data_IF_924751234858
#
_entry.id   IF_924751234858
#
_cell.length_a   1.000
_cell.length_b   1.000
_cell.length_c   1.000
_cell.angle_alpha   90.00
_cell.angle_beta   90.00
_cell.angle_gamma   90.00
#
_symmetry.space_group_name_H-M   'P 1'
#
loop_
_entity.id
_entity.type
_entity.pdbx_description
1 polymer ?
#
# COMPACT_ATOMS: atom_id res chain seq x y z
N UNK A 1 -13.47 12.77 19.81
CA UNK A 1 -12.33 12.01 20.38
C UNK A 1 -13.43 10.34 19.92
N UNK A 2 -13.08 10.20 18.69
CA UNK A 2 -13.50 8.80 17.92
C UNK A 2 -13.58 7.91 19.07
N UNK A 3 -14.43 7.56 19.26
CA UNK A 3 -14.24 5.65 20.70
C UNK A 3 -13.43 4.84 19.45
N UNK A 4 -12.76 4.48 19.65
CA UNK A 4 -11.93 3.17 19.23
C UNK A 4 -12.85 1.85 18.48
N UNK A 5 -14.56 1.81 19.55
CA UNK A 5 -15.09 0.80 19.11
C UNK A 5 -15.62 1.19 17.56
N UNK A 6 -15.57 2.49 16.56
CA UNK A 6 -16.14 3.31 15.50
C UNK A 6 -15.17 3.78 14.44
N UNK A 7 -14.29 2.83 14.30
CA UNK A 7 -12.78 3.28 13.58
C UNK A 7 -13.23 2.48 11.90
N UNK A 8 -13.49 3.35 11.19
CA UNK A 8 -13.99 3.17 9.62
C UNK A 8 -12.35 3.12 9.26
N UNK A 9 -12.12 1.92 8.29
CA UNK A 9 -10.96 1.39 7.69
C UNK A 9 -11.14 3.11 6.36
N UNK A 10 -10.08 2.95 6.30
CA UNK A 10 -9.38 3.95 5.41
C UNK A 10 -8.73 3.44 3.66
N UNK A 11 -8.59 1.89 3.95
CA UNK A 11 -8.17 1.66 2.89
C UNK A 11 -8.57 -0.06 3.63
N UNK A 12 -9.08 -0.78 2.67
CA UNK A 12 -9.42 -2.46 2.53
C UNK A 12 -9.03 -3.00 0.93
N UNK A 13 -7.81 -4.31 1.59
CA UNK A 13 -7.39 -4.65 0.31
C UNK A 13 -7.41 -5.98 0.61
N UNK A 14 -8.16 -6.91 -0.49
CA UNK A 14 -8.31 -8.10 -0.49
C UNK A 14 -7.68 -8.44 -1.56
N UNK A 15 -7.06 -10.34 -1.68
CA UNK A 15 -6.71 -10.95 -3.15
C UNK A 15 -7.16 -11.19 -3.94
N UNK A 16 -7.71 -10.29 -5.48
CA UNK A 16 -8.20 -10.27 -6.88
C UNK A 16 -7.91 -11.68 -7.53
N UNK A 17 -8.57 -12.03 -8.40
CA UNK A 17 -8.06 -13.25 -9.44
C UNK A 17 -7.01 -13.24 -9.87
N UNK A 18 -6.40 -13.71 -10.10
CA UNK A 18 -5.42 -14.39 -11.20
C UNK A 18 -3.62 -13.72 -10.60
N UNK A 19 -3.88 -13.09 -9.41
CA UNK A 19 -2.89 -12.50 -8.28
C UNK A 19 -2.77 -11.07 -7.88
N UNK A 20 -4.04 -10.61 -8.77
CA UNK A 20 -4.44 -8.86 -8.98
C UNK A 20 -4.72 -8.57 -7.04
N UNK A 21 -5.44 -7.94 -7.14
CA UNK A 21 -5.28 -6.95 -5.66
C UNK A 21 -7.19 -6.27 -5.84
N UNK A 22 -7.96 -6.50 -5.15
CA UNK A 22 -8.99 -5.80 -5.04
C UNK A 22 -8.84 -4.66 -3.72
N UNK A 23 -8.64 -3.18 -4.20
CA UNK A 23 -8.37 -1.85 -3.66
C UNK A 23 -10.13 -1.28 -2.92
N UNK A 24 -10.48 -0.93 -1.76
CA UNK A 24 -11.61 -0.18 -1.54
C UNK A 24 -10.86 1.24 -0.95
N UNK A 25 -11.14 2.36 -1.15
CA UNK A 25 -10.24 3.66 -0.62
C UNK A 25 -11.18 4.34 0.12
N UNK A 26 -10.89 5.15 0.99
CA UNK A 26 -11.91 6.33 1.80
C UNK A 26 -11.05 7.65 1.16
N UNK A 27 -10.83 8.60 -0.41
CA UNK A 27 -10.60 9.12 -0.14
C UNK A 27 -10.47 10.69 0.33
N UNK A 28 -11.63 10.74 1.69
CA UNK A 28 -11.59 11.75 2.49
C UNK A 28 -10.54 11.52 3.52
N UNK A 29 -10.38 10.29 3.67
CA UNK A 29 -9.10 10.55 4.64
C UNK A 29 -7.76 11.09 4.61
N UNK A 30 -7.29 11.36 3.41
CA UNK A 30 -6.27 12.55 3.28
C UNK A 30 -6.43 13.52 2.43
N UNK A 31 -5.56 14.65 2.59
CA UNK A 31 -6.38 16.13 2.44
C UNK A 31 -5.31 16.49 0.67
N UNK A 32 -4.71 15.42 0.24
CA UNK A 32 -3.86 15.21 -0.71
C UNK A 32 -3.02 14.06 -1.12
N UNK A 33 -2.51 14.58 -2.63
CA UNK A 33 -1.58 13.35 -3.24
C UNK A 33 0.40 13.18 -2.20
N UNK A 34 -0.11 14.63 -1.73
CA UNK A 34 1.53 14.55 -1.05
C UNK A 34 1.16 13.65 0.04
N UNK A 35 0.37 13.26 1.16
CA UNK A 35 -0.20 12.69 1.76
C UNK A 35 0.01 11.19 1.76
N UNK A 36 -0.91 11.35 0.65
CA UNK A 36 -0.56 9.40 -0.18
C UNK A 36 0.35 9.13 -0.10
N UNK A 37 1.35 10.08 -0.56
CA UNK A 37 2.81 9.54 -0.61
C UNK A 37 3.81 9.42 0.66
N UNK A 38 2.97 9.72 1.66
CA UNK A 38 4.07 9.64 3.18
C UNK A 38 3.58 8.17 3.53
N UNK A 39 1.97 8.55 2.87
CA UNK A 39 1.43 7.07 3.82
C UNK A 39 2.02 5.92 2.66
N UNK A 40 1.83 5.82 1.36
CA UNK A 40 2.43 4.53 0.95
C UNK A 40 3.97 4.42 1.14
N UNK A 41 4.96 5.32 1.39
CA UNK A 41 6.42 5.00 2.10
C UNK A 41 6.53 4.46 3.44
N UNK A 42 5.53 4.94 4.46
CA UNK A 42 5.01 4.50 5.97
C UNK A 42 4.67 3.57 5.89
N UNK A 43 3.40 2.17 4.81
CA UNK A 43 3.54 1.49 4.28
C UNK A 43 4.20 0.38 3.77
N UNK A 44 5.61 0.61 2.42
CA UNK A 44 6.36 -0.16 2.32
C UNK A 44 7.76 -0.31 3.14
N UNK A 45 7.41 0.96 4.57
CA UNK A 45 8.79 0.26 5.67
C UNK A 45 7.90 -0.36 6.33
N UNK A 46 6.94 -0.79 6.69
CA UNK A 46 5.89 -1.90 7.44
C UNK A 46 6.12 -3.28 6.69
N UNK A 47 6.30 -3.22 5.42
CA UNK A 47 6.40 -4.50 4.32
C UNK A 47 7.92 -5.05 4.66
N UNK A 48 8.51 -3.69 4.15
CA UNK A 48 10.05 -4.21 4.36
C UNK A 48 10.49 -4.82 6.10
N UNK A 49 9.83 -4.27 6.63
CA UNK A 49 10.15 -4.88 7.73
C UNK A 49 9.74 -6.27 8.20
N UNK A 50 8.46 -6.51 7.15
CA UNK A 50 7.68 -8.05 8.03
C UNK A 50 8.62 -8.73 7.13
N UNK A 51 9.05 -8.86 5.77
CA UNK A 51 10.02 -9.63 4.94
C UNK A 51 11.36 -10.05 5.62
N UNK A 52 11.93 -8.79 6.29
CA UNK A 52 12.99 -9.09 7.31
C UNK A 52 13.22 -10.19 8.42
N UNK A 53 11.86 -9.68 9.37
CA UNK A 53 11.85 -10.42 9.88
C UNK A 53 11.05 -11.85 9.57
N UNK A 54 10.39 -12.48 8.64
CA UNK A 54 10.19 -13.80 7.72
C UNK A 54 11.07 -13.85 6.84
N UNK A 55 12.53 -13.64 7.19
CA UNK A 55 13.27 -14.25 5.71
C UNK A 55 13.28 -13.79 4.83
N UNK A 56 12.37 -13.44 4.43
CA UNK A 56 12.42 -13.07 2.76
C UNK A 56 13.24 -11.68 2.20
N UNK A 57 13.76 -10.73 3.01
CA UNK A 57 14.22 -10.06 2.47
C UNK A 57 16.06 -10.28 3.35
N UNK A 58 16.62 -9.49 3.24
CA UNK A 58 18.33 -9.67 3.46
C UNK A 58 18.21 -9.06 4.78
N UNK A 59 17.46 -7.62 4.42
CA UNK A 59 18.13 -6.42 5.62
C UNK A 59 17.00 -5.58 5.18
N UNK A 60 16.99 -4.41 5.49
CA UNK A 60 15.72 -3.28 5.18
C UNK A 60 16.20 -2.82 4.53
N UNK A 61 17.75 -2.11 3.77
CA UNK A 61 17.94 -1.54 2.94
C UNK A 61 17.39 -1.89 1.69
N UNK A 62 17.69 -3.72 1.61
CA UNK A 62 17.64 -4.60 0.39
C UNK A 62 16.30 -4.87 -0.01
N UNK A 63 15.17 -4.54 1.12
CA UNK A 63 13.86 -4.70 1.04
C UNK A 63 13.29 -3.78 0.51
N UNK A 64 13.90 -2.30 0.84
CA UNK A 64 13.27 -1.22 0.73
C UNK A 64 13.63 -0.54 -0.88
N UNK A 65 14.69 -0.67 -1.24
CA UNK A 65 15.43 -0.92 -2.71
C UNK A 65 14.65 -2.03 -3.66
N UNK A 66 14.67 -2.92 -3.35
CA UNK A 66 13.61 -3.86 -3.88
C UNK A 66 12.03 -3.50 -4.04
N UNK A 67 10.96 -2.86 -3.22
CA UNK A 67 10.12 -2.02 -3.81
C UNK A 67 10.35 -1.20 -3.88
N UNK A 68 11.03 -0.16 -4.07
CA UNK A 68 11.04 1.11 -4.76
C UNK A 68 10.89 0.93 -6.50
N UNK A 69 12.71 0.10 -7.00
CA UNK A 69 12.64 -0.15 -8.10
C UNK A 69 11.65 -0.73 -8.85
N UNK A 70 10.77 -1.49 -8.14
CA UNK A 70 9.36 -1.97 -8.71
C UNK A 70 7.75 -0.95 -8.84
N UNK A 71 7.76 -0.17 -7.64
CA UNK A 71 6.96 1.10 -7.00
C UNK A 71 6.95 2.00 -8.27
N UNK A 72 8.53 2.75 -8.72
CA UNK A 72 8.98 3.69 -9.63
C UNK A 72 8.77 2.53 -10.97
N UNK A 73 8.99 1.79 -11.37
CA UNK A 73 8.53 1.27 -12.57
C UNK A 73 6.88 0.83 -12.70
N UNK A 74 6.65 0.55 -12.02
CA UNK A 74 5.18 0.74 -11.95
C UNK A 74 4.46 1.76 -12.24
N UNK A 75 4.59 2.98 -11.16
CA UNK A 75 4.12 4.37 -11.26
C UNK A 75 4.56 4.82 -12.86
N UNK A 76 5.76 4.67 -13.56
CA UNK A 76 6.31 5.03 -15.18
C UNK A 76 5.80 4.49 -15.83
N UNK A 77 5.05 3.23 -16.19
CA UNK A 77 5.00 2.21 -17.04
C UNK A 77 4.09 1.55 -16.64
N UNK A 78 2.71 1.59 -16.43
CA UNK A 78 1.53 0.40 -16.04
C UNK A 78 1.59 -0.66 -16.36
N UNK A 79 1.76 -1.81 -15.75
CA UNK A 79 1.66 -3.13 -16.48
C UNK A 79 0.01 -4.10 -16.00
N UNK A 80 -0.81 -2.95 -15.31
CA UNK A 80 -2.17 -2.87 -14.75
C UNK A 80 -2.94 -1.60 -14.56
N UNK A 81 -4.26 -1.89 -15.76
CA UNK A 81 -4.76 -0.52 -15.35
C UNK A 81 -5.41 -0.58 -13.94
N UNK A 82 -5.72 -1.26 -13.29
CA UNK A 82 -6.11 -1.38 -12.46
C UNK A 82 -7.75 -0.97 -11.99
N UNK A 83 -8.42 -2.19 -12.08
CA UNK A 83 -10.09 -1.95 -11.59
C UNK A 83 -10.23 -1.54 -9.94
N UNK A 84 -10.30 -0.01 -9.90
CA UNK A 84 -10.68 0.77 -8.58
C UNK A 84 -11.99 0.74 -8.59
N UNK A 85 -12.34 1.08 -7.37
CA UNK A 85 -14.10 0.66 -6.71
C UNK A 85 -14.03 1.72 -5.77
N UNK A 86 -15.50 2.30 -5.09
CA UNK A 86 -15.54 3.17 -4.23
C UNK A 86 -16.04 2.05 -2.74
N UNK A 87 -15.45 2.52 -1.75
CA UNK A 87 -16.09 1.58 -0.32
C UNK A 87 -16.84 2.41 0.01
N UNK A 88 -18.45 2.11 0.02
CA UNK A 88 -19.01 2.81 0.52
C UNK A 88 -19.59 2.59 2.35
#
# INVERSE_FOLDING_TARGET
>A
MRSEDNLQPFLVAFPGGEGGQTVMLDPSFFTGAGEVGLFLADLARHYARAFVQSGRARDMEDAIEQIRELFDAELDTPTDEGEGGFAS
#
